data_IF_361954110956
#
_entry.id   IF_361954110956
#
_cell.length_a   1.000
_cell.length_b   1.000
_cell.length_c   1.000
_cell.angle_alpha   90.00
_cell.angle_beta   90.00
_cell.angle_gamma   90.00
#
_symmetry.space_group_name_H-M   'P 1'
#
loop_
_entity.id
_entity.type
_entity.pdbx_description
1 polymer ?
#
# COMPACT_ATOMS: atom_id res chain seq x y z
N UNK A 1 -39.44 32.78 -18.85
CA UNK A 1 -38.61 31.77 -18.09
C UNK A 1 -37.61 31.21 -18.10
N UNK A 2 -36.53 32.24 -17.43
CA UNK A 2 -35.33 31.62 -17.86
C UNK A 2 -34.76 30.29 -17.63
N UNK A 3 -34.28 29.48 -18.62
CA UNK A 3 -34.31 28.11 -17.94
C UNK A 3 -33.49 27.98 -16.51
N UNK A 4 -33.32 26.91 -16.25
CA UNK A 4 -32.70 26.85 -14.95
C UNK A 4 -31.02 27.02 -15.13
N UNK A 5 -30.62 26.27 -16.30
CA UNK A 5 -29.63 26.64 -16.47
C UNK A 5 -28.92 27.87 -17.16
N UNK A 6 -29.58 28.88 -17.57
CA UNK A 6 -29.26 30.67 -17.72
C UNK A 6 -29.39 31.06 -15.87
N UNK A 7 -30.19 30.65 -14.66
CA UNK A 7 -29.88 30.89 -13.29
C UNK A 7 -28.67 30.59 -12.85
N UNK A 8 -28.35 29.30 -13.09
CA UNK A 8 -26.42 28.46 -12.53
C UNK A 8 -26.09 29.52 -13.38
N UNK A 9 -26.01 29.63 -14.38
CA UNK A 9 -25.11 30.43 -15.50
C UNK A 9 -24.18 31.23 -14.56
N UNK A 10 -25.44 32.62 -14.09
CA UNK A 10 -25.49 33.90 -13.71
C UNK A 10 -24.97 33.45 -11.88
N UNK A 11 -25.55 32.58 -11.43
CA UNK A 11 -24.13 31.87 -10.11
C UNK A 11 -23.26 31.75 -10.60
N UNK A 12 -22.79 30.79 -11.24
CA UNK A 12 -21.13 30.76 -11.39
C UNK A 12 -20.61 32.07 -11.23
N UNK A 13 -21.13 32.81 -12.70
CA UNK A 13 -20.48 34.20 -12.75
C UNK A 13 -20.28 35.02 -11.20
N UNK A 14 -21.52 34.77 -10.57
CA UNK A 14 -21.44 35.25 -9.14
C UNK A 14 -20.51 35.62 -8.40
N UNK A 15 -20.19 33.77 -8.65
CA UNK A 15 -19.03 33.15 -7.93
C UNK A 15 -18.14 33.47 -7.65
N UNK A 16 -17.61 33.36 -9.26
CA UNK A 16 -15.99 33.95 -9.84
C UNK A 16 -16.14 35.50 -9.70
N UNK A 17 -16.72 36.27 -9.94
CA UNK A 17 -16.29 37.92 -9.65
C UNK A 17 -16.59 38.36 -8.38
N UNK A 18 -17.39 37.41 -7.26
CA UNK A 18 -16.95 38.05 -5.91
C UNK A 18 -16.01 36.99 -5.22
N UNK A 19 -14.87 36.27 -6.03
CA UNK A 19 -13.63 35.60 -5.70
C UNK A 19 -13.93 34.83 -4.36
N UNK A 20 -15.07 33.82 -4.45
CA UNK A 20 -15.79 33.36 -3.15
C UNK A 20 -15.22 31.83 -3.85
N UNK A 21 -15.26 31.39 -5.10
CA UNK A 21 -14.45 30.20 -5.31
C UNK A 21 -13.24 30.07 -6.37
N UNK A 22 -12.62 29.94 -5.60
CA UNK A 22 -11.14 30.02 -6.92
C UNK A 22 -11.08 29.07 -8.10
N UNK A 23 -10.89 30.22 -8.88
CA UNK A 23 -10.89 29.46 -10.60
C UNK A 23 -10.57 28.35 -10.87
N UNK A 24 -10.00 27.43 -10.18
CA UNK A 24 -9.47 26.00 -9.80
C UNK A 24 -10.88 25.47 -9.27
N UNK A 25 -11.13 26.04 -8.39
CA UNK A 25 -12.34 25.26 -7.32
C UNK A 25 -13.76 25.16 -8.57
N UNK A 26 -14.13 26.44 -8.85
CA UNK A 26 -15.03 26.85 -10.08
C UNK A 26 -14.94 25.18 -10.96
N UNK A 27 -13.85 25.41 -11.60
CA UNK A 27 -13.89 24.31 -13.00
C UNK A 27 -13.56 22.86 -12.88
N UNK A 28 -13.11 23.02 -11.68
CA UNK A 28 -12.86 21.24 -11.05
C UNK A 28 -14.13 20.38 -10.77
N UNK A 29 -15.04 21.46 -9.48
CA UNK A 29 -16.26 20.71 -8.76
C UNK A 29 -17.52 21.84 -9.09
N UNK A 30 -17.52 22.67 -9.94
CA UNK A 30 -19.11 23.80 -10.25
C UNK A 30 -19.34 23.50 -11.38
N UNK A 31 -18.53 23.74 -12.37
CA UNK A 31 -18.85 23.33 -13.81
C UNK A 31 -19.08 21.96 -13.88
N UNK A 32 -18.91 20.93 -13.66
CA UNK A 32 -19.36 19.60 -14.04
C UNK A 32 -21.19 19.03 -13.23
N UNK A 33 -21.46 20.37 -12.31
CA UNK A 33 -22.82 20.14 -12.10
C UNK A 33 -23.76 20.55 -13.04
N UNK A 34 -24.47 19.47 -13.95
CA UNK A 34 -25.71 19.43 -14.59
C UNK A 34 -27.17 20.08 -13.67
N UNK A 35 -27.22 20.66 -14.26
CA UNK A 35 -28.72 21.14 -13.44
C UNK A 35 -29.96 20.53 -14.25
N UNK A 36 -30.69 19.93 -13.18
CA UNK A 36 -31.68 18.98 -13.41
C UNK A 36 -32.84 19.45 -13.45
N UNK A 37 -33.15 20.35 -11.97
CA UNK A 37 -34.82 20.67 -11.90
C UNK A 37 -34.97 21.81 -10.88
N UNK A 38 -35.40 23.09 -10.87
CA UNK A 38 -35.27 24.18 -9.83
C UNK A 38 -37.01 24.54 -9.43
N UNK A 39 -37.53 24.36 -8.72
CA UNK A 39 -38.85 24.68 -8.24
C UNK A 39 -39.35 25.70 -7.05
N UNK A 40 -37.87 26.72 -7.08
CA UNK A 40 -37.76 28.17 -6.25
C UNK A 40 -37.40 27.59 -5.06
N UNK A 41 -37.91 26.55 -4.38
CA UNK A 41 -37.20 26.20 -3.07
C UNK A 41 -35.65 24.96 -2.75
N UNK A 42 -36.10 24.55 -4.27
CA UNK A 42 -34.69 23.13 -4.40
C UNK A 42 -33.90 23.76 -5.63
N UNK A 43 -33.04 23.49 -5.55
CA UNK A 43 -32.27 23.35 -6.31
C UNK A 43 -31.19 21.56 -6.67
N UNK A 44 -31.71 21.16 -7.93
CA UNK A 44 -31.45 19.59 -8.22
C UNK A 44 -30.16 19.84 -9.20
N UNK A 45 -29.13 19.62 -9.02
CA UNK A 45 -28.31 19.12 -9.87
C UNK A 45 -27.87 17.60 -9.63
N UNK A 46 -26.93 17.00 -10.67
CA UNK A 46 -26.61 16.18 -11.30
C UNK A 46 -25.07 16.21 -11.58
N UNK A 47 -24.59 14.43 -10.81
CA UNK A 47 -23.03 14.60 -10.54
C UNK A 47 -22.53 13.02 -11.35
N UNK A 48 -21.52 12.75 -11.87
CA UNK A 48 -21.10 11.87 -11.89
C UNK A 48 -20.33 10.67 -10.85
N UNK A 49 -20.29 11.30 -9.62
CA UNK A 49 -19.31 10.62 -8.84
C UNK A 49 -19.93 10.61 -7.34
N UNK A 50 -20.11 9.82 -6.78
CA UNK A 50 -20.75 10.01 -4.86
C UNK A 50 -19.46 10.98 -4.33
N UNK A 51 -18.20 11.03 -4.59
CA UNK A 51 -16.82 11.94 -4.46
C UNK A 51 -17.43 12.95 -4.45
N UNK A 52 -17.39 13.33 -6.13
CA UNK A 52 -17.78 15.11 -6.47
C UNK A 52 -19.31 15.58 -5.47
N UNK A 53 -20.36 14.68 -5.44
CA UNK A 53 -21.47 14.89 -4.35
C UNK A 53 -21.14 15.36 -2.90
N UNK A 54 -20.26 14.55 -2.52
CA UNK A 54 -19.47 14.96 -1.06
C UNK A 54 -18.54 15.81 -0.84
N UNK A 55 -17.59 16.23 -2.06
CA UNK A 55 -16.88 17.58 -2.21
C UNK A 55 -18.05 18.81 -1.83
N UNK A 56 -18.47 18.78 -2.89
CA UNK A 56 -19.64 19.90 -3.53
C UNK A 56 -20.58 20.08 -2.14
N UNK A 57 -21.17 19.07 -1.00
CA UNK A 57 -22.11 19.30 -0.42
C UNK A 57 -21.33 19.57 1.26
N UNK A 58 -20.13 19.02 1.39
CA UNK A 58 -19.45 19.45 2.48
C UNK A 58 -18.64 21.00 2.38
N UNK A 59 -17.86 21.04 1.51
CA UNK A 59 -17.31 22.44 0.97
C UNK A 59 -18.18 24.03 0.17
N UNK A 60 -19.00 23.53 -0.94
CA UNK A 60 -19.38 24.69 -1.85
C UNK A 60 -20.77 24.86 -1.35
N UNK A 61 -21.51 24.08 -0.41
CA UNK A 61 -23.03 23.87 -0.30
C UNK A 61 -23.65 25.49 0.37
N UNK A 62 -22.82 26.15 1.13
CA UNK A 62 -23.12 27.67 1.98
C UNK A 62 -22.89 28.16 1.13
N UNK A 63 -21.90 28.18 0.28
CA UNK A 63 -21.36 29.30 -0.76
C UNK A 63 -22.22 28.85 -2.23
N UNK A 64 -22.79 28.24 -2.32
CA UNK A 64 -23.94 28.41 -3.71
C UNK A 64 -25.05 28.88 -2.98
N UNK A 65 -25.58 28.21 -1.51
CA UNK A 65 -26.79 28.82 -0.99
C UNK A 65 -26.97 30.52 -1.13
N UNK A 66 -26.21 31.22 -0.97
CA UNK A 66 -25.52 32.44 -0.75
C UNK A 66 -25.44 32.79 -1.96
N UNK A 67 -24.86 32.63 -2.91
CA UNK A 67 -24.61 33.10 -4.23
C UNK A 67 -26.14 32.63 -5.50
N UNK A 68 -27.33 31.94 -5.12
CA UNK A 68 -28.48 31.68 -5.49
C UNK A 68 -29.38 32.35 -4.69
N UNK A 69 -28.89 33.14 -3.79
CA UNK A 69 -29.67 33.64 -2.54
C UNK A 69 -29.48 35.70 -3.03
N UNK A 70 -28.06 35.55 -3.43
CA UNK A 70 -27.77 37.25 -4.32
C UNK A 70 -28.15 37.38 -5.53
N UNK A 71 -28.96 36.24 -6.23
CA UNK A 71 -28.72 36.11 -7.95
C UNK A 71 -30.31 36.14 -7.97
N UNK A 72 -30.86 35.39 -7.07
CA UNK A 72 -32.59 35.09 -7.27
C UNK A 72 -33.20 36.22 -5.99
N UNK A 73 -33.17 36.20 -5.17
CA UNK A 73 -33.22 36.89 -3.70
C UNK A 73 -33.92 35.59 -2.71
N UNK A 74 -33.91 34.18 -3.41
CA UNK A 74 -34.49 33.37 -2.56
C UNK A 74 -33.52 32.25 -1.88
N UNK A 75 -33.83 31.69 -1.04
CA UNK A 75 -32.80 30.67 -0.07
C UNK A 75 -33.77 29.17 -0.73
N UNK A 76 -32.34 28.85 -1.57
CA UNK A 76 -32.65 27.61 -2.51
C UNK A 76 -32.12 26.66 -1.45
N UNK A 77 -32.44 25.59 -1.31
CA UNK A 77 -31.51 24.14 -0.79
C UNK A 77 -31.03 23.62 -2.08
N UNK A 78 -29.42 22.77 -2.05
CA UNK A 78 -28.85 22.14 -3.24
C UNK A 78 -29.05 20.88 -2.49
N UNK A 79 -29.64 19.63 -4.03
CA UNK A 79 -30.00 19.16 -3.92
C UNK A 79 -28.96 18.20 -4.61
N UNK A 80 -28.10 16.95 -4.91
CA UNK A 80 -26.75 16.25 -5.62
C UNK A 80 -27.43 15.23 -5.89
N UNK A 81 -27.67 14.72 -7.08
CA UNK A 81 -28.11 13.25 -7.13
C UNK A 81 -26.85 12.87 -8.29
N UNK A 82 -26.36 11.35 -7.64
CA UNK A 82 -25.44 10.86 -8.74
C UNK A 82 -26.19 9.99 -9.58
N UNK A 83 -25.34 10.09 -10.89
CA UNK A 83 -25.82 9.73 -11.63
C UNK A 83 -25.72 7.67 -12.18
N UNK A 84 -26.86 7.48 -11.10
CA UNK A 84 -26.97 6.25 -11.07
C UNK A 84 -27.44 5.88 -12.24
N UNK A 85 -27.26 5.29 -13.11
CA UNK A 85 -27.76 4.14 -14.15
C UNK A 85 -28.62 3.56 -13.14
N UNK A 86 -30.23 3.57 -13.57
CA UNK A 86 -31.44 3.38 -12.90
C UNK A 86 -31.58 2.71 -11.56
N UNK A 87 -32.98 2.89 -11.11
CA UNK A 87 -33.42 2.96 -9.67
C UNK A 87 -34.22 1.88 -10.31
N UNK A 88 -33.29 0.21 -10.56
CA UNK A 88 -34.29 -0.98 -10.32
C UNK A 88 -34.84 -1.08 -8.41
N UNK A 89 -36.21 -0.79 -9.23
CA UNK A 89 -36.92 -1.77 -7.90
C UNK A 89 -35.92 -2.43 -7.19
N UNK A 90 -35.85 -2.65 -5.23
CA UNK A 90 -35.44 -3.98 -4.67
C UNK A 90 -35.67 -5.53 -5.52
N UNK A 91 -34.79 -5.52 -6.42
CA UNK A 91 -34.79 -6.78 -7.34
C UNK A 91 -34.15 -7.69 -6.05
N UNK A 92 -34.71 -8.44 -5.58
CA UNK A 92 -34.20 -9.97 -5.02
C UNK A 92 -33.85 -10.73 -6.22
N UNK A 93 -31.98 -10.40 -6.11
CA UNK A 93 -31.32 -11.02 -7.33
C UNK A 93 -31.87 -12.58 -7.43
N UNK A 94 -31.79 -13.22 -8.60
CA UNK A 94 -32.39 -14.34 -8.96
C UNK A 94 -31.07 -15.25 -8.65
N UNK A 95 -31.35 -16.32 -8.29
CA UNK A 95 -30.11 -17.03 -7.96
C UNK A 95 -29.37 -17.05 -9.69
N UNK A 96 -29.95 -16.67 -10.46
CA UNK A 96 -28.66 -16.80 -12.06
C UNK A 96 -28.55 -15.40 -12.03
N UNK A 97 -28.13 -14.35 -11.49
CA UNK A 97 -27.70 -12.95 -11.28
C UNK A 97 -26.88 -12.96 -9.82
N UNK A 98 -26.76 -13.79 -9.39
CA UNK A 98 -26.19 -14.18 -8.31
C UNK A 98 -25.35 -14.63 -9.15
N UNK A 99 -25.37 -15.98 -9.38
CA UNK A 99 -24.02 -16.71 -10.13
C UNK A 99 -23.46 -16.21 -11.54
N UNK A 100 -24.17 -14.92 -12.67
CA UNK A 100 -23.60 -13.88 -12.81
C UNK A 100 -22.53 -12.91 -12.24
N UNK A 101 -22.96 -12.55 -11.22
CA UNK A 101 -22.46 -11.46 -10.73
C UNK A 101 -21.13 -12.46 -9.67
N UNK A 102 -21.21 -13.60 -9.10
CA UNK A 102 -19.91 -14.27 -8.63
C UNK A 102 -19.18 -14.85 -10.25
N UNK A 103 -19.99 -15.26 -10.76
CA UNK A 103 -19.23 -15.35 -12.56
C UNK A 103 -18.07 -14.41 -12.52
N UNK A 104 -18.88 -13.20 -12.86
CA UNK A 104 -18.18 -11.59 -12.75
C UNK A 104 -17.34 -11.39 -11.86
N UNK A 105 -17.59 -11.69 -10.59
CA UNK A 105 -16.47 -11.03 -10.05
C UNK A 105 -14.99 -12.44 -10.38
N UNK A 106 -15.54 -13.87 -10.05
CA UNK A 106 -14.23 -14.39 -10.22
C UNK A 106 -13.67 -14.48 -11.72
N UNK A 107 -13.45 -14.33 -12.48
CA UNK A 107 -13.57 -13.62 -13.88
C UNK A 107 -12.48 -12.45 -13.48
N UNK A 108 -13.36 -11.32 -13.03
CA UNK A 108 -12.01 -10.22 -12.58
C UNK A 108 -10.97 -10.57 -11.74
N UNK A 109 -11.46 -11.76 -10.64
CA UNK A 109 -10.02 -12.25 -9.93
C UNK A 109 -9.24 -13.55 -10.90
N UNK A 110 -9.62 -13.62 -12.02
CA UNK A 110 -9.28 -14.86 -13.03
C UNK A 110 -8.19 -13.76 -14.02
N UNK A 111 -8.68 -12.58 -14.46
CA UNK A 111 -7.71 -11.92 -15.13
C UNK A 111 -6.61 -11.10 -14.00
N UNK A 112 -6.60 -11.11 -12.74
CA UNK A 112 -5.07 -10.79 -12.00
C UNK A 112 -4.58 -11.77 -11.62
N UNK A 113 -4.87 -12.83 -11.50
CA UNK A 113 -3.68 -13.99 -11.34
C UNK A 113 -3.36 -15.10 -12.37
N UNK A 114 -3.80 -15.13 -13.39
CA UNK A 114 -3.83 -16.16 -14.24
C UNK A 114 -2.35 -16.55 -14.64
N UNK A 115 -1.26 -16.03 -14.24
CA UNK A 115 0.13 -16.64 -14.61
C UNK A 115 0.87 -16.96 -13.28
N UNK A 116 -0.03 -16.96 -12.11
CA UNK A 116 0.68 -17.68 -10.73
C UNK A 116 -0.01 -19.04 -10.63
N UNK A 117 1.24 -20.17 -11.75
CA UNK A 117 0.72 -21.75 -11.20
C UNK A 117 2.34 -21.99 -10.91
N UNK A 118 2.46 -23.34 -10.30
CA UNK A 118 3.20 -24.03 -10.01
C UNK A 118 4.40 -24.17 -11.60
N UNK A 119 3.84 -24.30 -12.48
CA UNK A 119 4.60 -24.39 -14.09
C UNK A 119 5.49 -22.78 -14.32
N UNK A 120 4.89 -21.79 -13.75
CA UNK A 120 5.34 -20.13 -13.98
C UNK A 120 6.07 -19.81 -12.66
N UNK A 121 6.37 -20.75 -12.00
CA UNK A 121 7.38 -20.17 -10.74
C UNK A 121 8.61 -21.06 -11.18
N UNK A 122 9.82 -20.39 -10.93
CA UNK A 122 11.38 -21.08 -10.68
C UNK A 122 11.67 -21.38 -9.93
N UNK A 123 11.80 -22.25 -9.58
CA UNK A 123 12.60 -23.28 -8.65
C UNK A 123 13.92 -22.58 -8.55
N UNK A 124 14.67 -23.14 -7.48
CA UNK A 124 15.72 -22.31 -6.85
C UNK A 124 16.47 -23.45 -5.20
N UNK A 125 17.69 -22.97 -5.26
CA UNK A 125 18.08 -23.29 -3.59
C UNK A 125 17.35 -22.83 -2.46
N UNK A 126 16.97 -21.73 -2.74
CA UNK A 126 16.13 -20.87 -1.97
C UNK A 126 14.80 -20.45 -1.94
N UNK A 127 14.04 -21.94 -2.63
CA UNK A 127 12.72 -21.44 -2.26
C UNK A 127 11.69 -23.51 -2.57
N UNK A 128 13.32 -23.94 -2.82
CA UNK A 128 12.49 -25.76 -2.87
C UNK A 128 11.79 -25.95 -2.40
N UNK A 129 11.80 -25.68 -0.65
CA UNK A 129 11.35 -26.27 0.29
C UNK A 129 10.06 -25.89 0.58
N UNK A 130 9.64 -24.59 0.00
CA UNK A 130 8.47 -23.64 -0.14
C UNK A 130 7.72 -24.63 -0.80
N UNK A 131 8.26 -24.57 -2.19
CA UNK A 131 7.86 -24.58 -3.69
C UNK A 131 7.36 -26.54 -3.21
N UNK A 132 7.97 -27.28 -2.76
CA UNK A 132 8.12 -28.73 -2.22
C UNK A 132 6.21 -28.66 -1.57
N UNK A 133 6.69 -28.02 -0.56
CA UNK A 133 5.43 -28.05 0.60
C UNK A 133 4.33 -27.48 0.17
N UNK A 134 3.93 -26.67 -0.94
CA UNK A 134 3.11 -25.97 -1.66
C UNK A 134 2.02 -26.99 -2.43
N UNK A 135 3.27 -27.59 -3.28
CA UNK A 135 2.65 -28.92 -4.18
C UNK A 135 1.98 -30.15 -3.61
N UNK A 136 2.87 -30.25 -2.04
CA UNK A 136 2.29 -31.30 -1.51
C UNK A 136 1.01 -30.94 -0.56
N UNK A 137 0.48 -29.80 -0.25
CA UNK A 137 -0.87 -29.14 -0.16
C UNK A 137 -1.75 -29.16 -0.97
N UNK A 138 -1.12 -28.23 -2.22
CA UNK A 138 -2.39 -28.20 -3.42
C UNK A 138 -2.63 -30.26 -3.77
N UNK A 139 -1.56 -30.77 -3.71
CA UNK A 139 -2.17 -31.83 -4.16
C UNK A 139 -2.45 -33.07 -3.27
N UNK A 140 -2.72 -32.95 -1.69
CA UNK A 140 -2.95 -33.67 -0.79
C UNK A 140 -4.52 -32.92 -0.34
N UNK A 141 -5.03 -31.85 -0.59
CA UNK A 141 -6.46 -31.21 -0.17
C UNK A 141 -7.28 -31.91 -0.79
N UNK A 142 -8.08 -32.22 0.63
CA UNK A 142 -9.39 -33.08 0.14
C UNK A 142 -8.91 -34.33 -0.04
N UNK A 143 -7.96 -35.09 0.00
CA UNK A 143 -7.48 -36.63 -0.28
C UNK A 143 -7.52 -37.18 1.34
N UNK A 144 -6.83 -36.67 2.12
CA UNK A 144 -7.20 -36.97 3.69
C UNK A 144 -7.79 -36.41 4.50
N UNK A 145 -8.43 -37.23 5.34
CA UNK A 145 -9.44 -36.79 6.51
C UNK A 145 -8.69 -35.65 7.89
N UNK A 146 -7.35 -35.41 7.88
CA UNK A 146 -6.20 -34.44 8.35
C UNK A 146 -5.30 -34.46 7.57
N UNK A 147 -5.18 -32.68 7.29
CA UNK A 147 -4.21 -32.70 6.33
C UNK A 147 -2.65 -32.65 7.05
N UNK A 148 -1.56 -32.94 6.13
CA UNK A 148 -0.14 -33.37 5.99
C UNK A 148 0.46 -32.26 7.32
N UNK A 149 -0.01 -30.69 6.77
CA UNK A 149 0.70 -29.83 7.08
C UNK A 149 -0.53 -28.63 7.28
N UNK A 150 -0.54 -28.83 8.49
CA UNK A 150 -1.87 -27.77 8.60
C UNK A 150 -1.58 -26.68 9.94
N UNK A 151 -1.37 -25.21 9.44
CA UNK A 151 -1.29 -24.82 8.66
C UNK A 151 0.30 -25.09 7.94
N UNK A 152 0.16 -24.28 6.61
CA UNK A 152 1.26 -24.38 6.13
C UNK A 152 1.65 -22.50 6.35
N UNK A 153 2.57 -22.51 6.66
CA UNK A 153 3.33 -21.25 6.95
C UNK A 153 4.53 -21.00 6.24
N UNK A 154 3.96 -19.34 5.13
CA UNK A 154 5.20 -19.52 3.92
C UNK A 154 6.05 -18.21 4.58
N UNK A 155 7.24 -17.98 4.76
CA UNK A 155 7.56 -16.54 5.05
C UNK A 155 8.92 -16.27 4.40
N UNK A 156 8.79 -14.88 4.16
CA UNK A 156 10.37 -14.53 4.04
C UNK A 156 9.80 -12.97 3.00
N UNK A 157 11.25 -12.04 2.94
CA UNK A 157 11.31 -10.87 2.52
C UNK A 157 10.47 -10.39 1.33
N UNK A 158 9.73 -9.40 1.84
CA UNK A 158 8.49 -9.05 0.57
C UNK A 158 9.57 -9.12 -1.09
N UNK A 159 8.27 -9.55 -1.93
CA UNK A 159 9.21 -9.40 -3.53
C UNK A 159 10.18 -11.04 -3.86
N UNK A 160 9.87 -12.32 -2.65
CA UNK A 160 10.34 -13.25 -3.24
C UNK A 160 9.37 -14.06 -3.56
N UNK A 161 8.38 -14.14 -3.99
CA UNK A 161 7.09 -14.78 -4.97
C UNK A 161 6.47 -15.96 -3.35
N UNK A 162 5.84 -15.25 -2.44
CA UNK A 162 5.15 -15.75 -1.57
C UNK A 162 3.89 -15.68 -1.92
N UNK A 163 3.10 -14.56 -2.58
CA UNK A 163 2.11 -14.37 -3.27
C UNK A 163 1.94 -14.86 -4.15
N UNK A 164 2.61 -15.64 -5.52
CA UNK A 164 2.71 -16.67 -6.39
C UNK A 164 2.57 -17.76 -5.81
N UNK A 165 3.04 -18.50 -4.99
CA UNK A 165 2.87 -19.71 -4.34
C UNK A 165 1.88 -19.68 -3.74
N UNK A 166 1.20 -19.05 -3.16
CA UNK A 166 -0.54 -19.35 -2.05
C UNK A 166 -1.64 -18.81 -3.44
N UNK A 167 -1.17 -18.71 -4.73
CA UNK A 167 -1.95 -18.13 -5.66
C UNK A 167 -1.54 -19.54 -6.29
N UNK A 168 -0.57 -19.97 -6.55
CA UNK A 168 -0.52 -21.91 -7.27
C UNK A 168 -0.94 -22.34 -6.84
N UNK A 169 -0.79 -22.66 -5.16
CA UNK A 169 -1.92 -23.78 -4.38
C UNK A 169 -3.58 -23.41 -4.83
N UNK A 170 -3.86 -22.84 -4.55
CA UNK A 170 -5.27 -22.05 -4.76
C UNK A 170 -5.66 -22.35 -6.59
N UNK A 171 -5.15 -22.53 -7.42
CA UNK A 171 -5.44 -22.54 -8.70
C UNK A 171 -5.09 -24.11 -9.18
N UNK A 172 -3.78 -24.57 -8.92
CA UNK A 172 -3.78 -25.93 -8.44
C UNK A 172 -5.31 -27.16 -7.87
N UNK A 173 -5.46 -26.54 -6.61
CA UNK A 173 -6.76 -27.07 -5.78
C UNK A 173 -7.90 -26.95 -6.92
N UNK A 174 -7.71 -26.10 -6.86
CA UNK A 174 -9.81 -25.15 -7.97
C UNK A 174 -9.40 -26.26 -9.51
N UNK A 175 -8.37 -26.33 -9.91
CA UNK A 175 -8.05 -27.36 -10.86
C UNK A 175 -8.76 -28.96 -10.66
N UNK A 176 -8.03 -29.39 -9.60
CA UNK A 176 -8.23 -30.64 -9.28
C UNK A 176 -9.46 -31.38 -8.35
N UNK A 177 -9.90 -29.68 -7.86
CA UNK A 177 -11.37 -30.27 -7.15
C UNK A 177 -12.61 -28.98 -7.70
N UNK A 178 -13.27 -28.89 -8.19
CA UNK A 178 -13.84 -27.63 -9.02
C UNK A 178 -15.15 -27.07 -7.82
N UNK A 179 -15.43 -28.33 -7.01
CA UNK A 179 -16.49 -27.59 -6.13
C UNK A 179 -15.99 -27.36 -4.73
N UNK A 180 -14.67 -27.08 -4.63
CA UNK A 180 -14.12 -26.78 -3.21
C UNK A 180 -14.41 -25.00 -3.05
N UNK A 181 -14.63 -24.80 -2.07
CA UNK A 181 -14.93 -23.16 -1.57
C UNK A 181 -13.55 -22.83 -0.90
N UNK A 182 -13.04 -22.63 -2.16
CA UNK A 182 -11.55 -22.11 -2.40
C UNK A 182 -11.70 -20.40 -2.05
N UNK A 183 -11.18 -20.03 -0.33
CA UNK A 183 -11.29 -18.71 -0.05
C UNK A 183 -9.73 -17.77 0.07
N UNK A 184 -9.33 -17.08 -1.09
CA UNK A 184 -8.38 -16.49 -1.01
C UNK A 184 -8.61 -15.14 -0.55
N UNK A 185 -7.64 -14.58 0.32
CA UNK A 185 -7.91 -12.92 0.80
C UNK A 185 -6.32 -12.29 0.97
N UNK A 186 -5.82 -11.17 1.06
CA UNK A 186 -4.97 -10.70 2.06
C UNK A 186 -5.37 -10.42 3.01
N UNK A 187 -4.69 -10.02 3.65
CA UNK A 187 -4.63 -9.50 5.49
C UNK A 187 -5.57 -8.23 5.15
N UNK A 188 -5.56 -7.07 4.64
CA UNK A 188 -5.93 -5.98 4.56
C UNK A 188 -7.31 -6.14 3.55
N UNK A 189 -7.87 -7.01 2.69
CA UNK A 189 -8.93 -7.27 2.71
C UNK A 189 -10.00 -7.99 3.43
N UNK A 190 -9.41 -8.98 4.30
CA UNK A 190 -10.16 -9.12 5.62
C UNK A 190 -10.49 -8.22 6.22
N UNK A 191 -9.22 -7.44 6.66
CA UNK A 191 -9.73 -6.63 7.62
C UNK A 191 -11.40 -5.70 7.15
N UNK A 192 -11.24 -5.74 5.96
CA UNK A 192 -11.95 -4.00 5.14
C UNK A 192 -13.21 -5.09 5.11
N UNK A 193 -13.63 -6.51 4.80
CA UNK A 193 -14.48 -6.81 4.90
C UNK A 193 -15.47 -7.31 6.37
N UNK A 194 -14.54 -7.48 7.11
CA UNK A 194 -15.06 -7.47 8.38
C UNK A 194 -15.69 -6.14 9.06
N UNK A 195 -14.99 -4.68 9.12
CA UNK A 195 -15.41 -3.78 9.31
C UNK A 195 -16.59 -3.36 8.55
N UNK A 196 -17.13 -3.83 7.24
CA UNK A 196 -18.22 -3.64 6.14
C UNK A 196 -19.43 -4.16 6.62
N UNK A 197 -19.02 -5.34 7.39
CA UNK A 197 -19.86 -6.70 7.54
C UNK A 197 -20.25 -5.79 9.08
N UNK A 198 -19.49 -5.38 9.80
CA UNK A 198 -20.20 -5.26 11.37
C UNK A 198 -20.42 -3.54 11.00
N UNK A 199 -20.37 -3.03 10.36
CA UNK A 199 -21.23 -1.33 10.18
C UNK A 199 -22.46 -1.97 9.57
N UNK A 200 -23.07 -2.84 8.56
CA UNK A 200 -23.76 -3.17 8.03
C UNK A 200 -24.52 -4.23 8.43
N UNK A 201 -24.18 -4.79 9.95
CA UNK A 201 -24.75 -6.07 11.07
C UNK A 201 -25.40 -6.55 10.02
N UNK A 202 -24.20 -7.44 9.09
CA UNK A 202 -24.30 -8.60 8.40
C UNK A 202 -23.11 -9.61 8.84
N UNK A 203 -22.49 -9.36 9.69
CA UNK A 203 -22.07 -10.29 10.09
C UNK A 203 -21.85 -11.76 10.03
N UNK A 204 -23.00 -12.56 9.92
CA UNK A 204 -23.11 -13.66 9.63
C UNK A 204 -22.22 -14.08 8.56
N UNK A 205 -22.90 -13.14 7.23
CA UNK A 205 -22.22 -13.53 6.09
C UNK A 205 -20.60 -13.49 5.79
N UNK A 206 -19.98 -13.15 7.04
CA UNK A 206 -18.62 -12.75 6.92
C UNK A 206 -18.30 -14.22 7.17
N UNK A 207 -18.80 -14.59 8.84
CA UNK A 207 -18.51 -15.79 9.36
C UNK A 207 -18.99 -16.74 7.92
N UNK A 208 -19.55 -17.03 7.93
CA UNK A 208 -20.38 -18.04 6.69
C UNK A 208 -19.12 -17.76 5.21
N UNK A 209 -18.66 -17.03 4.56
CA UNK A 209 -18.08 -17.42 3.78
C UNK A 209 -16.51 -17.48 4.27
N UNK A 210 -16.03 -17.53 5.16
CA UNK A 210 -14.54 -17.50 6.06
C UNK A 210 -14.68 -18.59 6.52
N UNK A 211 -15.59 -19.28 7.13
CA UNK A 211 -15.69 -20.42 8.42
C UNK A 211 -16.01 -21.65 7.62
N UNK A 212 -17.08 -21.55 6.49
CA UNK A 212 -17.01 -22.34 5.33
C UNK A 212 -15.85 -22.84 4.35
N UNK A 213 -15.18 -22.26 4.53
CA UNK A 213 -14.03 -22.85 3.66
C UNK A 213 -13.36 -24.15 3.69
N UNK A 214 -13.44 -24.64 2.12
CA UNK A 214 -12.67 -25.49 2.33
C UNK A 214 -10.51 -25.82 2.33
N UNK A 215 -10.47 -24.54 1.68
CA UNK A 215 -9.09 -24.03 1.97
C UNK A 215 -9.03 -23.02 2.36
N UNK A 216 -8.39 -21.97 3.08
CA UNK A 216 -8.55 -20.70 3.61
C UNK A 216 -6.94 -20.48 2.98
N UNK A 217 -6.95 -19.17 1.98
CA UNK A 217 -5.18 -18.28 2.09
C UNK A 217 -5.44 -17.62 2.18
N UNK A 218 -4.33 -17.04 3.21
CA UNK A 218 -4.65 -15.89 4.10
C UNK A 218 -2.91 -15.07 2.95
N UNK A 219 -3.09 -13.99 2.68
CA UNK A 219 -1.59 -13.37 2.15
C UNK A 219 -1.62 -12.16 3.10
N UNK A 220 -0.06 -12.03 3.70
CA UNK A 220 0.78 -11.11 4.09
C UNK A 220 -0.33 -10.97 5.74
N UNK A 221 0.15 -12.00 6.41
CA UNK A 221 -0.68 -11.84 7.93
C UNK A 221 -0.33 -10.63 9.05
N UNK A 222 1.01 -10.50 8.48
CA UNK A 222 1.61 -9.43 9.43
C UNK A 222 1.05 -7.89 9.47
N UNK A 223 -0.14 -7.68 8.04
CA UNK A 223 -0.96 -7.11 8.52
C UNK A 223 -1.88 -7.17 9.79
N UNK A 224 -2.14 -7.72 10.19
CA UNK A 224 -3.06 -8.06 11.53
C UNK A 224 -2.38 -7.25 12.52
N UNK A 225 -0.98 -6.99 12.78
CA UNK A 225 -0.19 -6.28 13.69
C UNK A 225 -1.08 -4.86 14.41
N UNK A 226 -0.87 -5.23 15.87
CA UNK A 226 -1.88 -4.00 16.48
C UNK A 226 -3.63 -4.09 16.36
N UNK A 227 -3.85 -4.87 15.64
CA UNK A 227 -5.55 -4.74 15.28
C UNK A 227 -6.18 -5.64 15.95
N UNK A 228 -6.37 -5.65 17.34
CA UNK A 228 -7.07 -6.71 18.28
C UNK A 228 -8.26 -7.52 17.99
N UNK A 229 -9.49 -6.41 17.36
CA UNK A 229 -10.39 -6.87 17.04
C UNK A 229 -10.38 -8.29 15.52
N UNK A 230 -9.76 -7.80 14.84
CA UNK A 230 -9.62 -8.61 13.60
C UNK A 230 -8.63 -9.84 13.72
N UNK A 231 -7.33 -9.96 14.62
CA UNK A 231 -6.84 -11.28 15.49
C UNK A 231 -8.18 -11.96 16.11
N UNK A 232 -8.62 -11.22 17.07
CA UNK A 232 -9.51 -12.32 17.59
C UNK A 232 -10.78 -12.67 16.54
N UNK A 233 -11.30 -12.31 15.27
CA UNK A 233 -12.26 -12.45 14.66
C UNK A 233 -11.35 -13.57 14.06
N UNK A 234 -10.34 -13.53 13.14
CA UNK A 234 -9.78 -14.34 12.71
C UNK A 234 -8.92 -15.76 13.18
N UNK A 235 -8.85 -15.57 15.02
CA UNK A 235 -8.41 -16.56 16.03
C UNK A 235 -9.93 -17.53 15.90
N UNK A 236 -11.05 -17.73 15.98
CA UNK A 236 -11.96 -18.00 15.93
C UNK A 236 -12.03 -18.75 13.97
N UNK A 237 -12.09 -18.06 13.57
CA UNK A 237 -11.72 -18.57 11.73
C UNK A 237 -11.18 -19.82 11.71
N UNK A 238 -9.71 -19.38 12.12
CA UNK A 238 -8.83 -20.16 12.19
C UNK A 238 -9.27 -21.56 13.14
N UNK A 239 -9.57 -21.41 14.27
CA UNK A 239 -9.44 -22.16 14.84
C UNK A 239 -10.84 -23.12 14.47
N UNK A 240 -11.76 -22.91 14.03
CA UNK A 240 -12.84 -23.39 13.54
C UNK A 240 -12.47 -24.08 12.50
N UNK A 241 -11.87 -23.73 11.24
CA UNK A 241 -11.39 -24.63 10.02
C UNK A 241 -10.45 -25.58 10.57
N UNK A 242 -9.62 -25.67 11.76
CA UNK A 242 -8.53 -26.46 12.24
C UNK A 242 -8.92 -27.42 12.80
N UNK A 243 -10.36 -27.30 13.31
CA UNK A 243 -10.99 -28.67 14.35
C UNK A 243 -11.61 -29.04 13.09
N UNK A 244 -12.55 -28.52 12.25
CA UNK A 244 -13.14 -29.88 10.85
C UNK A 244 -11.83 -30.02 9.76
N UNK A 245 -10.65 -29.88 9.99
CA UNK A 245 -9.29 -30.44 9.63
C UNK A 245 -9.38 -29.99 8.24
N UNK A 246 -9.76 -28.87 8.00
CA UNK A 246 -9.65 -27.90 6.76
C UNK A 246 -8.29 -27.18 6.36
N UNK A 247 -8.16 -26.88 5.33
CA UNK A 247 -6.67 -26.54 5.12
C UNK A 247 -6.24 -25.12 5.10
N UNK A 248 -5.19 -24.44 5.64
CA UNK A 248 -5.15 -23.05 5.97
C UNK A 248 -3.29 -22.74 5.40
N UNK A 249 -3.44 -22.39 4.95
CA UNK A 249 -2.21 -21.68 4.11
C UNK A 249 -1.77 -20.43 4.83
N UNK A 250 -1.02 -19.80 4.91
CA UNK A 250 -0.43 -18.23 5.43
C UNK A 250 0.93 -17.92 5.18
N UNK A 251 0.87 -16.59 4.29
CA UNK A 251 2.22 -16.04 3.73
C UNK A 251 2.42 -15.03 5.17
N UNK A 252 3.84 -14.36 5.21
CA UNK A 252 4.16 -13.67 5.69
C UNK A 252 5.59 -12.91 5.72
N UNK A 253 5.76 -12.10 5.75
CA UNK A 253 7.35 -11.35 5.87
C UNK A 253 8.41 -11.38 6.61
N UNK A 254 7.91 -12.27 7.99
CA UNK A 254 8.64 -12.75 9.28
C UNK A 254 8.37 -14.01 9.50
N UNK A 255 8.92 -15.09 10.58
CA UNK A 255 8.53 -16.18 10.97
C UNK A 255 7.43 -15.94 12.25
N UNK A 256 6.80 -16.69 12.48
CA UNK A 256 6.17 -16.20 13.83
C UNK A 256 6.27 -16.12 14.71
N UNK A 257 7.57 -16.36 15.15
CA UNK A 257 8.39 -16.19 16.64
C UNK A 257 8.77 -14.45 16.52
N UNK A 258 8.79 -13.92 15.27
CA UNK A 258 8.97 -12.24 15.01
C UNK A 258 7.89 -11.13 15.16
N UNK A 259 6.57 -12.21 14.65
CA UNK A 259 5.44 -11.37 14.91
C UNK A 259 5.00 -10.75 16.38
N UNK A 260 5.58 -9.97 16.62
CA UNK A 260 5.41 -10.05 18.70
C UNK A 260 4.53 -9.06 18.49
N UNK A 261 3.50 -8.44 17.61
CA UNK A 261 2.47 -7.60 18.07
C UNK A 261 0.98 -8.59 17.60
N UNK A 262 0.82 -9.82 16.79
CA UNK A 262 -0.09 -10.92 16.89
C UNK A 262 0.16 -11.30 18.70
N UNK A 263 -1.29 -11.73 18.39
CA UNK A 263 -1.57 -12.81 19.82
C UNK A 263 -0.78 -13.64 20.09
N UNK A 264 -0.79 -14.11 21.38
CA UNK A 264 0.73 -15.55 21.51
C UNK A 264 -0.14 -16.74 21.39
N UNK A 265 -1.93 -16.11 21.50
CA UNK A 265 -2.47 -17.69 20.87
C UNK A 265 -2.28 -17.93 19.04
N UNK A 266 -2.47 -16.91 18.90
CA UNK A 266 -2.39 -17.12 17.18
C UNK A 266 -0.88 -17.65 16.22
N UNK A 267 0.28 -17.10 17.46
CA UNK A 267 1.73 -17.45 16.72
C UNK A 267 1.93 -18.90 17.20
N UNK A 268 1.53 -19.22 18.55
CA UNK A 268 1.62 -21.00 18.90
C UNK A 268 0.85 -21.77 17.63
N UNK A 269 0.31 -21.28 17.26
CA UNK A 269 -0.91 -22.13 15.97
C UNK A 269 -0.22 -21.98 15.12
N UNK A 270 0.68 -20.85 14.76
CA UNK A 270 1.24 -20.91 13.37
C UNK A 270 2.47 -21.50 13.42
N UNK A 271 3.17 -21.70 14.56
CA UNK A 271 4.07 -22.60 15.16
C UNK A 271 3.98 -24.13 14.96
N UNK A 272 2.54 -24.57 15.23
CA UNK A 272 2.08 -25.85 15.50
C UNK A 272 1.99 -26.62 14.24
N UNK A 273 2.03 -25.65 12.93
CA UNK A 273 2.07 -25.82 11.46
C UNK A 273 3.24 -26.40 10.78
N UNK A 274 3.90 -26.44 9.63
CA UNK A 274 4.77 -26.35 9.00
C UNK A 274 5.27 -25.39 8.50
N UNK A 275 6.28 -24.43 8.91
CA UNK A 275 6.76 -23.30 8.63
C UNK A 275 7.93 -23.47 7.24
N UNK A 276 7.45 -22.88 6.32
CA UNK A 276 8.86 -23.05 5.05
C UNK A 276 9.08 -21.40 4.69
N UNK A 277 10.81 -21.26 4.67
CA UNK A 277 11.18 -19.56 4.30
C UNK A 277 11.24 -19.81 3.17
N UNK A 278 11.44 -18.61 2.61
CA UNK A 278 11.87 -18.30 1.16
C UNK A 278 12.75 -17.17 1.34
N UNK A 279 14.07 -17.44 0.75
CA UNK A 279 15.08 -16.17 1.09
C UNK A 279 15.86 -15.71 -0.76
N UNK A 280 16.39 -15.12 -0.36
CA UNK A 280 16.53 -14.20 -1.68
C UNK A 280 17.48 -15.21 -2.48
N UNK A 281 17.16 -15.61 -3.97
CA UNK A 281 17.35 -16.28 -4.76
C UNK A 281 19.01 -15.73 -5.30
N UNK A 282 19.88 -17.32 -5.58
CA UNK A 282 21.27 -17.18 -6.52
C UNK A 282 20.56 -16.49 -7.90
N UNK A 283 22.13 -16.58 -8.65
CA UNK A 283 22.42 -16.12 -9.67
C UNK A 283 21.56 -16.65 -10.56
N UNK A 284 21.74 -17.89 -10.70
CA UNK A 284 21.20 -18.83 -11.78
C UNK A 284 19.37 -18.68 -11.76
N UNK A 285 18.72 -19.10 -10.72
CA UNK A 285 17.31 -18.43 -10.73
C UNK A 285 16.94 -16.88 -10.86
N UNK A 286 17.77 -16.39 -10.28
CA UNK A 286 17.26 -14.58 -10.66
C UNK A 286 17.16 -14.40 -12.96
N UNK A 287 19.03 -15.10 -13.39
CA UNK A 287 18.62 -15.12 -14.50
C UNK A 287 17.65 -16.20 -15.37
N UNK A 288 16.87 -16.98 -14.93
CA UNK A 288 16.11 -18.06 -15.12
C UNK A 288 14.89 -16.62 -14.97
N UNK A 289 14.78 -16.37 -14.03
CA UNK A 289 13.41 -15.52 -13.65
C UNK A 289 13.37 -14.42 -14.67
N UNK A 290 14.39 -13.95 -15.61
CA UNK A 290 14.43 -12.68 -16.15
C UNK A 290 13.77 -13.56 -17.67
N UNK A 291 14.90 -14.92 -17.99
CA UNK A 291 14.67 -15.47 -18.82
C UNK A 291 12.67 -15.63 -19.33
N UNK A 292 12.40 -16.07 -18.29
CA UNK A 292 11.02 -17.05 -18.26
C UNK A 292 10.05 -15.41 -18.09
N UNK A 293 10.22 -14.41 -17.21
CA UNK A 293 9.40 -13.29 -17.79
C UNK A 293 9.46 -12.65 -19.17
N UNK A 294 11.05 -12.97 -19.60
CA UNK A 294 10.82 -12.05 -20.89
C UNK A 294 10.25 -12.77 -22.43
N UNK A 295 10.20 -14.50 -22.18
CA UNK A 295 9.46 -14.94 -22.97
C UNK A 295 8.43 -15.05 -22.70
N UNK A 296 7.17 -15.05 -21.59
CA UNK A 296 6.03 -14.67 -21.51
C UNK A 296 5.73 -13.36 -21.97
N UNK A 297 6.78 -11.89 -21.96
CA UNK A 297 6.22 -11.16 -22.86
C UNK A 297 6.69 -10.97 -24.21
N UNK A 298 6.62 -12.62 -24.73
CA UNK A 298 7.34 -12.69 -25.80
C UNK A 298 8.47 -11.23 -26.09
N UNK A 299 9.14 -10.80 -25.17
CA UNK A 299 10.71 -10.31 -25.16
C UNK A 299 11.98 -10.48 -25.86
N UNK A 300 12.32 -10.32 -26.59
CA UNK A 300 13.64 -11.02 -27.30
C UNK A 300 14.43 -10.20 -26.60
N UNK A 301 15.39 -11.12 -25.45
CA UNK A 301 16.04 -10.56 -24.60
C UNK A 301 17.24 -10.90 -24.92
N UNK A 302 18.13 -10.23 -25.22
CA UNK A 302 20.06 -10.78 -25.20
C UNK A 302 20.65 -10.99 -24.45
N UNK A 303 21.18 -12.42 -24.13
CA UNK A 303 22.08 -13.13 -22.90
C UNK A 303 22.81 -11.98 -22.09
N UNK A 304 23.41 -11.23 -22.72
CA UNK A 304 24.21 -9.96 -22.04
C UNK A 304 23.86 -9.13 -21.06
N UNK A 305 22.54 -8.65 -21.88
CA UNK A 305 21.24 -7.75 -21.14
C UNK A 305 20.88 -8.94 -20.01
N UNK A 306 20.67 -9.78 -19.93
CA UNK A 306 19.72 -10.27 -19.04
C UNK A 306 20.92 -11.23 -17.91
N UNK A 307 22.16 -11.29 -18.23
CA UNK A 307 22.67 -11.50 -17.44
C UNK A 307 23.33 -10.54 -16.79
N UNK A 308 23.62 -9.34 -17.27
CA UNK A 308 24.17 -8.03 -16.63
C UNK A 308 22.74 -7.33 -15.84
N UNK A 309 21.38 -7.64 -15.82
CA UNK A 309 20.67 -7.52 -15.03
C UNK A 309 19.93 -8.34 -13.83
N UNK A 310 20.96 -10.03 -14.15
CA UNK A 310 20.92 -11.01 -12.51
C UNK A 310 21.66 -10.32 -11.78
N UNK A 311 23.24 -9.91 -12.44
CA UNK A 311 24.24 -9.83 -11.38
C UNK A 311 23.89 -8.27 -10.51
N UNK A 312 23.09 -7.09 -11.50
CA UNK A 312 23.26 -6.26 -10.81
C UNK A 312 21.70 -5.97 -9.28
N UNK A 313 20.65 -6.60 -9.92
CA UNK A 313 19.36 -6.36 -9.50
C UNK A 313 19.31 -8.28 -8.29
N UNK A 314 19.65 -7.89 -7.37
CA UNK A 314 19.88 -9.22 -6.79
C UNK A 314 18.99 -9.33 -5.10
N UNK A 315 18.03 -8.06 -4.73
CA UNK A 315 17.09 -8.34 -3.54
C UNK A 315 15.80 -8.72 -3.87
N UNK A 316 15.57 -8.37 -4.98
CA UNK A 316 14.30 -8.61 -5.17
C UNK A 316 13.50 -8.72 -6.35
N UNK A 317 12.55 -9.99 -6.34
CA UNK A 317 12.27 -10.78 -7.41
C UNK A 317 11.03 -9.95 -8.45
N UNK A 318 10.07 -9.05 -7.77
CA UNK A 318 9.44 -8.00 -8.61
C UNK A 318 10.26 -6.97 -8.77
N UNK A 319 11.70 -6.30 -8.81
CA UNK A 319 12.58 -5.36 -9.12
C UNK A 319 12.97 -6.29 -10.33
N UNK A 320 13.73 -7.35 -10.49
CA UNK A 320 13.65 -8.10 -12.03
C UNK A 320 12.53 -7.91 -12.91
N UNK A 321 11.10 -8.66 -12.41
CA UNK A 321 10.19 -8.68 -13.15
C UNK A 321 9.98 -7.15 -13.40
N UNK A 322 9.71 -6.40 -12.73
CA UNK A 322 9.36 -5.01 -13.10
C UNK A 322 10.32 -4.10 -14.03
N UNK A 323 11.71 -4.78 -14.25
CA UNK A 323 12.85 -4.47 -15.17
C UNK A 323 12.17 -4.83 -16.20
N UNK A 324 12.04 -5.99 -16.49
CA UNK A 324 11.88 -6.61 -17.91
C UNK A 324 10.65 -6.06 -18.65
N UNK A 325 9.72 -5.44 -17.99
CA UNK A 325 8.59 -4.73 -18.35
C UNK A 325 8.73 -3.52 -18.83
N UNK A 326 9.72 -2.92 -18.18
CA UNK A 326 9.80 -1.60 -17.63
C UNK A 326 10.87 -1.47 -19.67
N UNK A 327 12.16 -2.89 -19.61
CA UNK A 327 13.16 -2.91 -20.79
C UNK A 327 11.40 -3.01 -22.14
N UNK A 328 10.46 -4.11 -21.94
CA UNK A 328 9.63 -3.99 -23.04
C UNK A 328 9.17 -2.72 -23.07
N UNK A 329 8.76 -1.89 -22.76
CA UNK A 329 8.21 -0.90 -23.10
C UNK A 329 9.13 0.24 -23.53
N UNK A 330 10.33 0.41 -22.85
CA UNK A 330 11.16 1.14 -23.72
C UNK A 330 11.52 0.41 -25.14
N UNK A 331 11.41 -0.70 -25.52
CA UNK A 331 12.00 -1.14 -26.48
C UNK A 331 10.80 -1.36 -27.62
N UNK A 332 9.65 -0.91 -27.05
CA UNK A 332 8.33 -0.95 -28.10
C UNK A 332 8.22 0.73 -28.18
N UNK A 333 8.47 1.08 -27.81
CA UNK A 333 8.31 2.98 -27.73
C UNK A 333 9.39 3.49 -28.66
N UNK A 334 11.15 2.81 -28.12
CA UNK A 334 12.31 3.37 -29.52
C UNK A 334 12.55 2.51 -30.86
N UNK A 335 11.41 1.47 -30.74
CA UNK A 335 11.73 0.57 -31.84
C UNK A 335 13.00 0.23 -32.10
N UNK A 336 14.34 0.42 -31.35
CA UNK A 336 15.46 -0.40 -31.39
C UNK A 336 15.28 -1.42 -30.43
N UNK A 337 16.81 -2.24 -30.80
CA UNK A 337 17.37 -3.45 -29.97
C UNK A 337 17.37 -3.30 -29.09
N UNK A 338 17.17 -4.49 -27.81
CA UNK A 338 17.73 -4.02 -26.23
C UNK A 338 18.93 -3.91 -26.12
N UNK A 339 19.50 -2.86 -25.15
CA UNK A 339 20.86 -2.95 -25.20
C UNK A 339 20.88 -2.96 -24.05
N UNK A 340 22.63 -3.27 -23.19
CA UNK A 340 22.84 -2.95 -22.39
C UNK A 340 22.72 -1.63 -21.46
N UNK A 341 23.44 -0.57 -22.71
CA UNK A 341 22.62 1.26 -22.03
C UNK A 341 21.31 2.04 -21.53
N UNK A 342 20.39 0.58 -22.02
CA UNK A 342 18.98 0.71 -21.45
C UNK A 342 18.72 -0.27 -20.27
N UNK A 343 19.33 -0.88 -20.38
CA UNK A 343 19.45 -1.50 -19.57
C UNK A 343 19.53 -1.06 -17.57
N UNK A 344 21.23 -0.33 -18.19
CA UNK A 344 21.38 0.11 -16.69
C UNK A 344 20.25 1.36 -16.42
N UNK A 345 20.06 1.80 -17.56
CA UNK A 345 18.97 3.28 -17.17
C UNK A 345 17.84 2.69 -16.31
N UNK A 346 17.04 1.67 -16.89
CA UNK A 346 16.21 0.89 -15.89
C UNK A 346 16.80 0.35 -14.70
N UNK A 347 17.55 -0.04 -14.24
CA UNK A 347 17.75 -0.54 -13.54
C UNK A 347 18.42 0.95 -12.43
N UNK A 348 18.67 1.66 -12.41
CA UNK A 348 18.83 2.95 -12.36
C UNK A 348 17.58 3.38 -11.60
N UNK A 349 16.74 3.45 -12.19
CA UNK A 349 15.12 4.17 -11.24
C UNK A 349 14.92 3.04 -10.68
N UNK A 350 14.83 1.70 -11.39
CA UNK A 350 14.11 0.82 -9.93
C UNK A 350 14.89 0.68 -8.68
N UNK A 351 16.17 0.83 -9.06
CA UNK A 351 17.04 1.08 -7.59
C UNK A 351 17.09 2.45 -7.22
N UNK A 352 16.30 3.62 -7.84
CA UNK A 352 16.55 4.48 -6.84
C UNK A 352 15.26 4.91 -6.40
N UNK A 353 13.89 4.53 -7.00
CA UNK A 353 12.88 4.00 -6.46
C UNK A 353 12.67 3.41 -4.84
N UNK A 354 13.49 2.29 -4.66
CA UNK A 354 13.53 1.83 -3.31
C UNK A 354 14.57 2.26 -2.18
N UNK A 355 15.66 3.08 -2.44
CA UNK A 355 16.53 3.43 -1.87
C UNK A 355 15.62 5.37 -1.58
N UNK A 356 15.36 5.11 -0.26
CA UNK A 356 14.82 6.60 0.54
C UNK A 356 15.78 7.62 0.01
N UNK A 357 15.53 8.53 -0.46
CA UNK A 357 16.89 9.80 -0.78
C UNK A 357 18.16 9.59 0.67
N UNK A 358 18.98 9.00 0.19
CA UNK A 358 19.86 9.16 1.93
C UNK A 358 19.99 10.29 2.14
N UNK A 359 19.51 10.14 3.24
CA UNK A 359 19.33 11.07 4.34
C UNK A 359 20.62 11.58 4.76
N UNK A 360 21.23 12.84 4.07
CA UNK A 360 22.62 12.79 4.30
C UNK A 360 22.40 14.20 5.55
N UNK A 361 23.66 14.01 5.53
CA UNK A 361 23.93 15.03 6.95
C UNK A 361 23.54 16.50 6.51
N UNK A 362 23.68 17.07 5.47
CA UNK A 362 23.75 18.12 4.73
C UNK A 362 21.77 18.48 4.55
N UNK A 363 21.37 17.40 4.37
CA UNK A 363 19.81 17.57 4.17
C UNK A 363 18.83 17.72 5.68
N UNK A 364 19.61 16.72 6.61
CA UNK A 364 19.38 17.22 8.16
C UNK A 364 19.88 18.70 8.58
N UNK A 365 20.97 19.00 8.34
CA UNK A 365 21.13 20.22 8.62
C UNK A 365 20.73 21.33 8.41
N UNK A 366 20.15 21.14 6.93
CA UNK A 366 18.93 22.39 5.95
C UNK A 366 17.51 22.21 6.65
N UNK A 367 17.46 21.26 7.27
CA UNK A 367 16.00 20.94 8.17
C UNK A 367 16.22 21.63 9.03
N UNK A 368 16.88 21.50 9.73
CA UNK A 368 16.98 22.01 11.60
C UNK A 368 17.26 23.57 10.95
N UNK A 369 17.75 24.03 10.07
CA UNK A 369 18.38 25.34 9.97
C UNK A 369 16.87 25.97 9.70
N UNK A 370 15.93 25.55 8.61
CA UNK A 370 14.83 25.68 8.24
C UNK A 370 13.83 26.42 9.46
N UNK A 371 14.05 25.14 10.77
CA UNK A 371 12.96 25.51 11.68
C UNK A 371 13.42 26.34 12.85
N UNK A 372 15.02 26.56 12.60
CA UNK A 372 15.42 27.41 13.86
C UNK A 372 15.97 28.75 13.19
N UNK A 373 15.43 29.24 11.42
CA UNK A 373 15.67 30.19 11.29
C UNK A 373 17.47 30.64 11.65
N UNK A 374 18.03 29.98 11.29
CA UNK A 374 20.21 29.75 11.40
C UNK A 374 20.51 29.14 10.29
N UNK A 375 21.47 29.66 9.68
CA UNK A 375 21.76 29.40 8.56
C UNK A 375 22.43 27.94 8.28
N UNK A 376 22.91 27.03 7.30
CA UNK A 376 23.67 25.30 7.81
C UNK A 376 25.15 25.92 8.08
N UNK A 377 25.42 27.08 7.52
CA UNK A 377 27.36 27.54 7.61
C UNK A 377 27.34 27.83 9.09
N UNK A 378 26.00 28.43 9.90
CA UNK A 378 26.40 28.91 11.39
C UNK A 378 26.43 27.78 12.20
N UNK A 379 25.82 26.46 11.76
CA UNK A 379 25.72 25.41 12.27
C UNK A 379 26.87 24.78 12.80
N UNK A 380 27.28 24.89 11.52
CA UNK A 380 29.06 24.28 11.43
C UNK A 380 30.11 25.71 11.73
N UNK A 381 29.97 26.36 12.31
CA UNK A 381 30.51 27.84 12.89
C UNK A 381 31.26 27.36 14.06
N UNK A 382 32.19 28.66 14.50
CA UNK A 382 32.30 28.46 16.14
C UNK A 382 31.64 29.59 17.05
N UNK A 383 30.42 29.59 16.24
CA UNK A 383 29.58 31.17 16.92
C UNK A 383 28.74 30.06 17.95
N UNK A 384 28.63 31.07 18.98
CA UNK A 384 27.94 30.62 20.27
C UNK A 384 27.14 31.93 20.78
N UNK A 385 25.70 32.24 19.78
CA UNK A 385 24.71 32.75 19.91
C UNK A 385 23.99 31.35 20.77
N UNK A 386 23.23 31.89 21.56
CA UNK A 386 21.86 30.63 22.28
C UNK A 386 20.88 30.17 20.92
N UNK A 387 20.75 31.14 20.45
CA UNK A 387 19.92 30.12 19.26
C UNK A 387 20.49 29.44 18.13
N UNK A 388 22.11 29.57 17.79
CA UNK A 388 22.74 29.23 17.13
C UNK A 388 23.31 27.44 17.85
N UNK A 389 23.14 27.77 19.23
CA UNK A 389 23.43 26.70 19.94
C UNK A 389 22.96 25.64 20.20
N UNK A 390 21.55 25.81 20.44
CA UNK A 390 20.50 24.94 20.56
C UNK A 390 19.85 24.67 19.20
N UNK A 391 20.14 25.01 18.45
CA UNK A 391 20.06 24.77 17.12
C UNK A 391 21.21 22.86 16.70
N UNK A 392 21.91 23.79 16.92
CA UNK A 392 23.47 23.05 16.45
C UNK A 392 23.34 21.95 17.23
N UNK A 393 23.05 21.51 18.60
CA UNK A 393 22.97 20.35 19.50
C UNK A 393 21.47 19.58 19.28
N UNK A 394 20.52 20.49 18.85
CA UNK A 394 19.38 19.25 17.82
C UNK A 394 20.31 18.81 16.69
N UNK A 395 20.46 19.55 15.69
CA UNK A 395 20.91 19.21 14.56
C UNK A 395 22.05 18.10 14.92
N UNK A 396 22.57 18.11 15.41
CA UNK A 396 23.91 16.57 16.41
C UNK A 396 23.07 15.63 16.86
N UNK A 397 21.85 16.09 17.60
CA UNK A 397 20.89 14.72 18.13
C UNK A 397 20.28 14.30 16.87
N UNK A 398 19.70 15.17 16.19
CA UNK A 398 18.69 14.10 14.90
C UNK A 398 19.80 13.19 13.57
N UNK A 399 21.27 13.92 13.89
CA UNK A 399 21.83 13.16 12.91
C UNK A 399 22.17 12.00 13.48
N UNK A 400 22.35 12.09 14.58
CA UNK A 400 22.88 10.42 15.38
C UNK A 400 21.61 9.62 15.45
N UNK A 401 20.37 10.19 15.82
CA UNK A 401 19.22 9.33 15.52
C UNK A 401 19.11 8.72 14.28
N UNK A 402 19.22 9.55 13.25
CA UNK A 402 18.43 8.97 12.14
C UNK A 402 19.38 8.28 11.42
N UNK A 403 20.66 8.60 11.37
CA UNK A 403 22.06 8.24 10.35
C UNK A 403 22.72 6.85 11.84
N UNK A 404 22.91 6.60 12.71
CA UNK A 404 23.32 6.00 13.65
C UNK A 404 25.30 6.30 13.33
N UNK A 405 25.37 7.25 12.54
CA UNK A 405 26.81 7.58 12.38
C UNK A 405 27.72 7.52 13.99
N UNK A 406 29.29 7.11 13.67
CA UNK A 406 30.01 7.33 15.02
C UNK A 406 30.10 8.78 15.54
N UNK A 407 30.50 8.89 16.37
CA UNK A 407 30.35 10.36 17.20
C UNK A 407 31.80 10.95 16.99
N UNK A 408 32.63 10.64 16.33
CA UNK A 408 33.39 11.17 15.84
C UNK A 408 33.56 11.36 14.54
N UNK A 409 33.07 11.13 13.30
CA UNK A 409 32.13 11.66 12.30
C UNK A 409 30.95 12.47 12.20
N UNK A 410 30.43 12.23 13.21
CA UNK A 410 29.48 13.82 13.60
C UNK A 410 30.22 14.58 13.66
N UNK A 411 31.71 14.97 15.10
CA UNK A 411 31.87 15.72 14.99
C UNK A 411 33.20 16.52 13.85
N UNK A 412 33.18 15.96 13.16
CA UNK A 412 33.86 16.27 11.78
C UNK A 412 32.66 17.25 10.76
N UNK A 413 31.69 16.72 10.44
CA UNK A 413 30.27 17.09 9.87
C UNK A 413 30.23 18.82 10.35
N UNK A 414 30.53 18.79 11.34
CA UNK A 414 30.37 20.13 12.53
C UNK A 414 30.95 20.86 12.97
N UNK A 415 32.04 20.97 12.07
CA UNK A 415 32.99 21.78 11.78
C UNK A 415 34.48 21.51 12.80
N UNK A 416 34.57 19.92 12.79
CA UNK A 416 35.74 19.68 13.59
C UNK A 416 35.72 19.45 15.19
N UNK A 417 34.25 19.47 15.59
CA UNK A 417 34.35 19.08 17.21
C UNK A 417 34.46 18.28 17.79
N UNK A 418 35.06 18.12 18.76
CA UNK A 418 35.62 16.87 19.81
C UNK A 418 34.50 16.16 20.16
N UNK A 419 34.57 15.25 20.29
CA UNK A 419 33.75 13.79 20.77
C UNK A 419 33.28 14.04 22.00
N UNK A 420 33.77 14.70 23.01
CA UNK A 420 33.22 14.86 24.29
C UNK A 420 31.96 16.40 23.69
N UNK A 421 31.92 17.26 23.26
CA UNK A 421 31.13 18.19 22.42
C UNK A 421 30.02 17.49 22.06
N UNK A 422 30.08 16.32 21.22
CA UNK A 422 29.55 15.78 20.30
C UNK A 422 28.64 15.33 22.12
N UNK A 423 28.89 13.90 22.05
CA UNK A 423 28.22 13.37 23.43
C UNK A 423 27.45 14.32 24.34
N UNK A 424 28.00 15.34 24.68
CA UNK A 424 27.76 16.55 25.64
C UNK A 424 26.35 17.12 24.77
N UNK A 425 26.04 17.58 23.94
CA UNK A 425 25.04 17.53 22.57
C UNK A 425 23.93 16.65 22.44
N UNK A 426 24.44 15.61 22.52
CA UNK A 426 23.35 14.57 22.22
C UNK A 426 22.47 14.36 23.53
N UNK A 427 23.30 14.48 24.88
CA UNK A 427 22.73 13.60 26.26
C UNK A 427 22.08 15.10 26.68
N UNK A 428 22.19 16.68 26.46
CA UNK A 428 21.95 17.53 26.54
C UNK A 428 20.60 17.91 26.04
N UNK A 429 20.27 17.50 24.42
CA UNK A 429 19.05 17.48 23.80
C UNK A 429 18.04 16.55 24.80
N UNK A 430 18.64 14.92 25.00
CA UNK A 430 17.79 14.09 25.66
C UNK A 430 17.45 14.23 26.90
N UNK A 431 18.09 15.04 27.94
CA UNK A 431 17.45 15.27 29.38
C UNK A 431 16.85 16.38 29.03
N UNK A 432 16.67 17.31 27.77
CA UNK A 432 15.87 18.27 27.61
C UNK A 432 14.15 18.30 27.54
N UNK A 433 14.29 16.96 26.14
CA UNK A 433 13.08 16.04 25.84
C UNK A 433 12.37 15.58 26.76
N UNK A 434 13.30 15.22 27.77
CA UNK A 434 12.10 14.70 28.80
C UNK A 434 11.60 15.48 30.09
N UNK A 435 12.15 17.37 30.05
CA UNK A 435 11.84 17.81 30.88
C UNK A 435 10.87 19.12 29.82
N UNK A 436 11.09 19.13 28.69
CA UNK A 436 9.80 20.06 27.84
C UNK A 436 9.24 19.28 26.94
N UNK A 437 7.92 18.63 27.21
CA UNK A 437 7.03 18.48 25.60
C UNK A 437 6.98 19.13 24.31
N UNK A 438 7.32 20.59 24.46
CA UNK A 438 7.08 21.12 23.66
C UNK A 438 8.83 20.87 22.50
N UNK A 439 9.72 20.76 23.00
CA UNK A 439 10.79 20.57 22.31
C UNK A 439 10.87 19.31 22.20
N UNK A 440 10.28 18.27 22.61
CA UNK A 440 10.20 16.91 22.28
C UNK A 440 9.08 16.74 21.05
N UNK A 441 8.08 17.35 21.09
CA UNK A 441 7.50 17.18 19.73
C UNK A 441 8.00 17.89 18.31
N UNK A 442 8.68 18.77 18.82
CA UNK A 442 9.58 19.82 17.78
C UNK A 442 10.77 18.93 17.00
N UNK A 443 11.47 18.17 17.56
CA UNK A 443 12.37 17.29 17.39
C UNK A 443 12.02 16.28 16.89
N UNK A 444 10.67 15.76 17.00
CA UNK A 444 9.96 14.32 16.59
C UNK A 444 9.52 14.60 15.07
N UNK A 445 8.92 16.24 15.24
CA UNK A 445 8.43 16.38 13.85
C UNK A 445 9.76 16.97 12.37
N UNK A 446 10.67 17.50 13.44
CA UNK A 446 11.55 17.05 12.44
C UNK A 446 11.94 15.92 11.75
N UNK A 447 12.36 15.31 12.61
CA UNK A 447 12.64 14.05 12.68
C UNK A 447 11.47 12.72 11.54
N UNK A 448 10.57 13.26 11.79
CA UNK A 448 9.19 12.85 10.34
C UNK A 448 9.38 13.32 9.58
N UNK A 449 9.65 14.93 9.31
CA UNK A 449 9.45 15.94 7.85
C UNK A 449 10.91 15.40 7.30
N UNK A 450 11.48 14.67 8.05
CA UNK A 450 12.63 14.41 7.15
C UNK A 450 12.47 12.90 6.78
N UNK A 451 11.87 12.11 7.54
CA UNK A 451 11.88 10.91 7.14
C UNK A 451 10.83 10.87 5.88
N UNK A 452 9.69 11.64 6.09
CA UNK A 452 8.55 11.60 4.95
C UNK A 452 8.96 12.60 3.61
N UNK A 453 9.53 13.02 3.71
CA UNK A 453 10.65 13.96 2.50
C UNK A 453 11.53 13.11 1.65
N UNK A 454 12.08 12.22 2.34
CA UNK A 454 12.73 10.96 1.76
C UNK A 454 12.06 10.08 1.48
N UNK A 455 10.74 9.92 1.23
CA UNK A 455 10.02 8.64 0.73
C UNK A 455 9.24 9.23 -0.79
N UNK A 456 9.17 10.27 -1.07
CA UNK A 456 8.96 11.14 -2.40
C UNK A 456 10.24 11.33 -3.10
#
# INVERSE_FOLDING_TARGET
MNSFEEVFASVKSYCLENGKIPEIGLTTWIEPLVPVSFNGSDAVFRVETEFQKNIVLTTYNEILKDAFFNVLGLKVNIIIEVESNEPEKPNIPTDAELEMKHQELEQSYKFANYDYTFDTFIEGRSNEFALACSKSVAKNCGEKAVPDYNPLFIYGPSGMGKTHLITAIANEVRKNHPDFNIVYVTSEAFGGELINALNAGVISDFHDKYRNADILLIDDIQFFSGKERMQEEFFHTFYKLHQECKQIVITSDKPPKELLTLEERLRTRFEGGLIADISAPDYETRLAIINRKSELLELKMPSEVAEFMANRLKSNIRQLEGAVVRLKALNHFAGSPITISMAQSVIRDVLTDEQPIPITVEKIISEVSTVYGVSPDDLRSNKRSAQISIARKVAIYVVREITQMPLASIGTEFGGRDHSTIVYSVTSVSEAMEKDPNLKNLVQDIIKNIKDKSKV
#
